data_IF_900880087299
#
_entry.id   IF_900880087299
#
_cell.length_a   1.000
_cell.length_b   1.000
_cell.length_c   1.000
_cell.angle_alpha   90.00
_cell.angle_beta   90.00
_cell.angle_gamma   90.00
#
_symmetry.space_group_name_H-M   'P 1'
#
loop_
_entity.id
_entity.type
_entity.pdbx_description
1 polymer ?
#
# COMPACT_ATOMS: atom_id res chain seq x y z
N UNK A 1 -8.42 16.58 20.03
CA UNK A 1 -9.10 16.22 21.38
C UNK A 1 -9.48 14.59 20.73
N UNK A 2 -10.07 14.74 19.45
CA UNK A 2 -10.32 13.52 18.50
C UNK A 2 -9.00 12.97 17.72
N UNK A 3 -8.35 13.75 16.68
CA UNK A 3 -7.01 13.31 15.95
C UNK A 3 -5.64 12.90 17.10
N UNK A 4 -6.07 12.82 18.67
CA UNK A 4 -5.50 12.56 19.71
C UNK A 4 -5.51 10.83 19.49
N UNK A 5 -6.32 10.76 18.92
CA UNK A 5 -7.50 9.17 18.89
C UNK A 5 -7.73 8.76 17.39
N UNK A 6 -7.14 9.01 16.15
CA UNK A 6 -7.50 9.07 15.12
C UNK A 6 -6.60 9.60 14.18
N UNK A 7 -5.54 9.06 13.86
CA UNK A 7 -5.19 9.30 12.28
C UNK A 7 -5.77 8.52 10.95
N UNK A 8 -6.07 9.66 10.07
CA UNK A 8 -6.88 9.91 8.90
C UNK A 8 -5.84 9.04 8.01
N UNK A 9 -4.87 9.50 8.02
CA UNK A 9 -3.50 8.89 6.78
C UNK A 9 -3.54 7.22 7.21
N UNK A 10 -3.22 6.96 8.63
CA UNK A 10 -2.75 5.77 8.84
C UNK A 10 -3.90 4.87 8.39
N UNK A 11 -5.69 5.86 8.54
CA UNK A 11 -6.76 5.07 8.23
C UNK A 11 -6.51 4.53 6.82
N UNK A 12 -6.68 5.51 5.86
CA UNK A 12 -5.82 5.57 4.55
C UNK A 12 -5.42 4.14 3.89
N UNK A 13 -4.09 4.72 4.69
CA UNK A 13 -3.38 3.55 4.17
C UNK A 13 -3.76 2.13 4.41
N UNK A 14 -3.93 2.08 5.64
CA UNK A 14 -4.39 0.39 6.43
C UNK A 14 -5.96 0.01 5.54
N UNK A 15 -6.80 0.96 5.29
CA UNK A 15 -7.51 0.60 4.05
C UNK A 15 -7.36 0.14 3.01
N UNK A 16 -6.52 0.84 2.19
CA UNK A 16 -5.86 0.13 1.06
C UNK A 16 -4.94 -0.96 1.56
N UNK A 17 -4.41 -1.35 1.99
CA UNK A 17 -3.30 -2.19 1.97
C UNK A 17 -4.28 -3.68 2.30
N UNK A 18 -4.90 -3.66 2.96
CA UNK A 18 -6.66 -4.78 3.62
C UNK A 18 -6.90 -4.70 2.40
N UNK A 19 -7.66 -3.59 1.55
CA UNK A 19 -8.40 -4.37 0.21
C UNK A 19 -7.70 -5.13 -0.43
N UNK A 20 -6.16 -3.87 -1.23
CA UNK A 20 -5.74 -5.25 -1.96
C UNK A 20 -5.60 -6.94 -1.55
N UNK A 21 -4.90 -6.93 -0.48
CA UNK A 21 -5.32 -8.24 0.34
C UNK A 21 -6.79 -8.96 0.10
N UNK A 22 -7.37 -8.02 0.38
CA UNK A 22 -9.01 -8.81 0.32
C UNK A 22 -8.90 -9.00 -1.09
N UNK A 23 -9.00 -8.71 -2.02
CA UNK A 23 -8.66 -8.66 -3.58
C UNK A 23 -8.29 -9.92 -3.87
N UNK A 24 -7.43 -10.41 -3.40
CA UNK A 24 -6.06 -11.04 -4.07
C UNK A 24 -6.51 -12.48 -3.25
N UNK A 25 -6.88 -12.80 -1.82
CA UNK A 25 -8.07 -13.46 -1.55
C UNK A 25 -9.18 -13.71 -1.57
N UNK A 26 -9.57 -12.71 -2.59
CA UNK A 26 -11.36 -13.23 -3.24
C UNK A 26 -10.56 -13.71 -4.50
N UNK A 27 -9.54 -13.61 -5.34
CA UNK A 27 -9.53 -14.08 -6.58
C UNK A 27 -8.90 -15.29 -6.02
N UNK A 28 -8.54 -15.76 -5.17
CA UNK A 28 -7.53 -17.17 -4.95
C UNK A 28 -9.12 -18.19 -4.44
N UNK A 29 -9.99 -17.71 -3.53
CA UNK A 29 -10.98 -18.31 -3.28
C UNK A 29 -11.84 -18.41 -4.46
N UNK A 30 -12.05 -17.59 -5.53
CA UNK A 30 -13.12 -17.81 -6.69
C UNK A 30 -12.16 -18.49 -7.90
N UNK A 31 -10.66 -18.74 -7.55
CA UNK A 31 -9.99 -19.45 -8.18
C UNK A 31 -9.90 -21.05 -8.07
N UNK A 32 -10.61 -21.77 -6.55
CA UNK A 32 -10.48 -22.49 -6.20
C UNK A 32 -11.81 -23.03 -6.02
N UNK A 33 -13.35 -21.98 -5.93
CA UNK A 33 -14.20 -22.42 -6.54
C UNK A 33 -14.47 -22.83 -8.33
N UNK A 34 -13.84 -22.07 -8.87
CA UNK A 34 -13.94 -22.15 -10.50
C UNK A 34 -13.11 -23.78 -10.42
N UNK A 35 -12.14 -24.01 -10.24
CA UNK A 35 -11.27 -25.05 -10.87
C UNK A 35 -11.90 -26.37 -10.41
N UNK A 36 -12.30 -26.29 -8.94
CA UNK A 36 -13.06 -27.61 -8.51
C UNK A 36 -14.87 -27.70 -8.25
N UNK A 37 -15.13 -26.93 -9.55
CA UNK A 37 -16.92 -26.93 -9.81
C UNK A 37 -16.83 -27.04 -11.20
N UNK A 38 -17.49 -28.14 -11.98
CA UNK A 38 -17.90 -28.43 -13.06
C UNK A 38 -19.51 -28.10 -13.32
N UNK A 39 -19.68 -27.58 -14.40
CA UNK A 39 -21.00 -27.64 -14.60
C UNK A 39 -21.39 -28.48 -15.59
N UNK A 40 -22.39 -29.14 -15.21
CA UNK A 40 -23.11 -30.40 -15.98
C UNK A 40 -23.31 -29.81 -17.43
N UNK A 41 -24.09 -30.71 -18.25
CA UNK A 41 -24.98 -30.09 -19.51
C UNK A 41 -26.64 -29.83 -19.41
N UNK A 42 -26.87 -30.00 -18.22
CA UNK A 42 -28.22 -29.72 -17.40
C UNK A 42 -27.92 -28.43 -16.98
N UNK A 43 -26.92 -27.89 -16.76
CA UNK A 43 -27.05 -26.90 -15.61
C UNK A 43 -26.44 -26.95 -14.37
N UNK A 44 -26.58 -28.14 -14.18
CA UNK A 44 -26.30 -28.63 -12.27
C UNK A 44 -24.83 -28.77 -12.12
N UNK A 45 -24.86 -27.67 -11.15
CA UNK A 45 -23.85 -27.73 -10.46
C UNK A 45 -22.93 -28.83 -10.07
N UNK A 46 -21.75 -29.82 -10.01
CA UNK A 46 -21.60 -30.92 -9.09
C UNK A 46 -19.99 -30.51 -8.90
N UNK A 47 -19.53 -31.05 -7.65
CA UNK A 47 -18.15 -30.72 -7.39
C UNK A 47 -17.61 -31.99 -8.02
N UNK A 48 -16.56 -31.51 -8.69
CA UNK A 48 -15.67 -32.91 -9.25
C UNK A 48 -14.82 -33.17 -7.94
N UNK A 49 -14.79 -32.86 -6.68
CA UNK A 49 -13.48 -33.28 -5.26
C UNK A 49 -14.73 -33.18 -4.29
N UNK A 50 -14.08 -34.10 -3.13
CA UNK A 50 -15.24 -34.29 -2.25
C UNK A 50 -15.33 -32.54 -1.31
N UNK A 51 -16.36 -32.51 -0.91
CA UNK A 51 -16.46 -31.23 0.14
C UNK A 51 -16.13 -30.80 0.65
N UNK A 52 -15.41 -32.09 1.43
CA UNK A 52 -14.10 -31.38 2.60
C UNK A 52 -13.12 -30.97 2.32
N UNK A 53 -12.71 -31.82 1.04
CA UNK A 53 -10.68 -31.66 0.22
C UNK A 53 -11.28 -30.00 -0.25
N UNK A 54 -12.09 -29.29 -0.76
CA UNK A 54 -12.31 -27.89 -0.96
C UNK A 54 -12.54 -26.97 0.08
N UNK A 55 -12.96 -27.50 1.64
CA UNK A 55 -13.23 -26.26 2.62
C UNK A 55 -11.53 -26.74 3.25
N UNK A 56 -10.67 -27.66 3.08
CA UNK A 56 -9.20 -27.29 3.49
C UNK A 56 -8.55 -26.81 2.60
N UNK A 57 -8.45 -26.91 1.48
CA UNK A 57 -7.94 -25.73 0.63
C UNK A 57 -8.42 -24.24 0.78
N UNK A 58 -9.82 -23.77 0.77
CA UNK A 58 -10.00 -22.77 1.24
C UNK A 58 -9.53 -22.22 3.01
N UNK A 59 -9.37 -23.41 3.68
CA UNK A 59 -8.86 -23.10 5.05
C UNK A 59 -7.12 -22.53 5.26
N UNK A 60 -6.30 -23.55 3.99
CA UNK A 60 -4.96 -22.94 3.57
C UNK A 60 -4.74 -21.62 3.32
N UNK A 61 -5.62 -21.02 2.32
CA UNK A 61 -5.59 -20.05 1.83
C UNK A 61 -5.83 -18.73 3.19
N UNK A 62 -7.24 -18.83 4.38
CA UNK A 62 -7.24 -18.33 5.28
C UNK A 62 -6.17 -18.49 6.63
N UNK A 63 -5.33 -19.49 6.65
CA UNK A 63 -4.37 -19.66 7.73
C UNK A 63 -3.28 -18.96 7.19
N UNK A 64 -2.47 -19.19 5.64
CA UNK A 64 -1.87 -18.20 5.03
C UNK A 64 -1.75 -16.96 5.01
N UNK A 65 -3.07 -16.07 5.17
CA UNK A 65 -3.73 -14.99 5.03
C UNK A 65 -3.12 -14.35 6.62
N UNK A 66 -3.92 -15.32 7.37
CA UNK A 66 -3.97 -14.93 8.59
C UNK A 66 -2.73 -15.21 9.48
N UNK A 67 -1.78 -16.08 9.21
CA UNK A 67 -0.16 -16.09 9.91
C UNK A 67 0.88 -15.14 9.16
N UNK A 68 0.07 -14.52 7.85
CA UNK A 68 1.10 -13.48 7.45
C UNK A 68 1.08 -12.35 8.07
N UNK A 69 -0.38 -11.79 8.58
CA UNK A 69 -1.26 -10.71 9.14
C UNK A 69 -0.60 -10.60 10.67
N UNK A 70 -0.11 -11.74 10.93
CA UNK A 70 0.08 -11.69 12.41
C UNK A 70 1.23 -11.93 12.89
N UNK A 71 2.13 -12.40 11.71
CA UNK A 71 3.89 -12.49 11.72
C UNK A 71 4.25 -10.80 11.64
N UNK A 72 3.88 -10.15 10.71
CA UNK A 72 3.19 -8.48 10.28
C UNK A 72 3.72 -7.67 11.40
N UNK A 73 2.05 -7.81 12.34
CA UNK A 73 1.72 -7.09 13.30
C UNK A 73 2.93 -7.67 14.26
N UNK A 74 3.50 -8.65 14.52
CA UNK A 74 4.88 -8.77 15.44
C UNK A 74 5.58 -7.97 15.82
N UNK A 75 6.57 -7.82 14.15
CA UNK A 75 7.64 -7.53 13.30
C UNK A 75 6.99 -5.76 14.49
N UNK A 76 5.57 -5.45 13.74
CA UNK A 76 5.31 -3.94 13.76
C UNK A 76 4.92 -3.72 15.37
N UNK A 77 4.92 -4.32 16.14
CA UNK A 77 4.77 -4.14 17.63
C UNK A 77 6.43 -3.99 18.31
N UNK A 78 7.14 -4.85 17.69
CA UNK A 78 8.77 -5.10 18.43
C UNK A 78 9.63 -3.28 17.81
N UNK A 79 9.18 -2.65 16.61
CA UNK A 79 9.44 -1.72 15.90
C UNK A 79 9.51 -0.66 16.81
N UNK A 80 7.58 -0.52 16.84
CA UNK A 80 7.15 0.54 18.13
C UNK A 80 7.89 0.79 19.34
N UNK A 81 7.96 -0.52 20.18
CA UNK A 81 8.10 -0.82 21.34
C UNK A 81 10.06 -0.19 21.35
N UNK A 82 10.88 -1.25 20.24
CA UNK A 82 12.48 -0.01 20.37
C UNK A 82 12.35 1.58 20.36
N UNK A 83 11.61 1.79 19.31
CA UNK A 83 11.16 3.27 19.17
C UNK A 83 11.34 3.69 20.41
N UNK A 84 10.39 3.24 21.76
CA UNK A 84 9.51 4.33 22.25
C UNK A 84 11.22 4.04 23.51
N UNK A 85 11.66 3.45 23.25
CA UNK A 85 12.90 2.58 24.48
C UNK A 85 13.90 4.06 24.18
N UNK A 86 14.55 3.89 23.32
CA UNK A 86 15.76 4.23 22.51
C UNK A 86 15.80 5.93 22.20
N UNK A 87 14.80 6.37 22.01
CA UNK A 87 14.30 7.55 21.20
C UNK A 87 14.09 9.15 21.33
N UNK A 88 14.22 9.28 22.76
CA UNK A 88 13.86 11.07 23.03
C UNK A 88 14.68 12.14 23.04
N UNK A 89 16.18 11.79 22.19
CA UNK A 89 16.97 13.12 22.35
C UNK A 89 18.05 13.41 21.25
N UNK A 90 18.01 12.61 20.61
CA UNK A 90 18.73 12.33 19.33
C UNK A 90 18.27 12.99 18.39
N UNK A 91 16.88 12.81 17.97
CA UNK A 91 15.94 12.90 17.26
C UNK A 91 15.13 14.32 16.84
N UNK A 92 15.08 14.96 17.55
CA UNK A 92 14.31 16.46 17.94
C UNK A 92 15.42 17.38 17.21
N UNK A 93 16.83 17.06 17.27
CA UNK A 93 17.26 18.14 16.19
C UNK A 93 16.76 17.92 14.82
N UNK A 94 17.07 16.59 14.38
CA UNK A 94 16.39 16.31 13.15
C UNK A 94 15.44 16.07 12.25
N UNK A 95 14.14 15.94 13.53
CA UNK A 95 12.86 16.17 13.17
C UNK A 95 12.23 16.57 11.98
N UNK A 96 12.65 18.05 11.23
CA UNK A 96 11.95 18.41 10.41
C UNK A 96 12.31 18.24 9.19
N UNK A 97 14.21 17.60 8.99
CA UNK A 97 14.42 17.62 7.56
C UNK A 97 13.86 15.92 7.44
N UNK A 98 14.37 15.54 8.92
CA UNK A 98 13.36 14.18 8.88
C UNK A 98 12.13 13.52 7.93
N UNK A 99 11.09 14.66 8.68
CA UNK A 99 9.79 14.92 8.15
C UNK A 99 9.57 14.99 7.01
N UNK A 100 10.26 16.28 6.49
CA UNK A 100 10.70 16.49 4.93
C UNK A 100 10.82 15.22 3.90
N UNK A 101 11.85 14.64 4.50
CA UNK A 101 12.53 13.52 3.56
C UNK A 101 11.22 12.16 3.90
N UNK A 102 11.46 12.03 4.19
CA UNK A 102 10.35 10.45 4.53
C UNK A 102 8.89 10.65 4.08
N UNK A 103 8.22 12.48 4.18
CA UNK A 103 6.96 12.65 3.33
C UNK A 103 7.04 12.89 1.61
N UNK A 104 8.29 12.88 1.11
CA UNK A 104 8.55 12.83 -0.23
C UNK A 104 8.60 11.58 -0.68
N UNK A 105 9.34 11.16 0.08
CA UNK A 105 10.00 9.30 -0.26
C UNK A 105 8.82 8.71 0.42
N UNK A 106 7.94 8.74 1.08
CA UNK A 106 6.53 7.98 1.16
C UNK A 106 5.43 8.38 -0.18
N UNK A 107 5.25 9.90 -0.55
CA UNK A 107 4.82 10.07 -1.71
C UNK A 107 5.22 9.30 -3.33
N UNK A 108 6.38 9.49 -3.29
CA UNK A 108 7.14 8.43 -4.30
C UNK A 108 6.81 6.80 -3.97
N UNK A 109 6.99 6.32 -3.25
CA UNK A 109 6.50 4.99 -3.32
C UNK A 109 4.94 4.85 -3.49
N UNK A 110 4.21 5.83 -2.44
CA UNK A 110 2.75 5.66 -2.50
C UNK A 110 2.24 5.49 -4.59
N UNK A 111 3.16 6.77 -5.13
CA UNK A 111 2.32 6.69 -6.27
C UNK A 111 2.83 5.59 -7.34
N UNK A 112 4.56 5.05 -6.87
CA UNK A 112 4.82 3.84 -7.75
C UNK A 112 3.91 2.86 -7.50
N UNK A 113 3.20 2.61 -6.26
CA UNK A 113 2.56 1.53 -5.59
C UNK A 113 1.04 1.63 -6.60
N UNK A 114 0.26 2.78 -6.84
CA UNK A 114 -0.91 3.31 -7.17
C UNK A 114 -0.86 2.91 -8.87
N UNK A 115 0.02 2.67 -9.62
CA UNK A 115 0.16 2.53 -10.69
C UNK A 115 0.08 1.22 -10.92
N UNK A 116 1.19 0.02 -10.05
CA UNK A 116 0.91 -1.33 -10.17
C UNK A 116 -0.34 -1.77 -9.78
N UNK A 117 -1.38 -0.83 -8.96
CA UNK A 117 -2.94 -1.27 -8.45
C UNK A 117 -3.79 -0.89 -10.23
N UNK A 118 -3.67 -0.36 -10.66
CA UNK A 118 -4.30 0.00 -12.13
C UNK A 118 -3.44 -1.37 -13.59
N UNK A 119 -2.91 -1.64 -13.36
CA UNK A 119 -2.67 -3.02 -14.01
C UNK A 119 -3.15 -3.99 -13.36
N UNK A 120 -3.89 -4.27 -12.03
CA UNK A 120 -4.27 -5.57 -11.65
C UNK A 120 -5.28 -6.81 -12.16
N UNK A 121 -5.87 -5.95 -13.22
CA UNK A 121 -6.94 -6.82 -13.84
C UNK A 121 -6.39 -7.60 -15.00
N UNK A 122 -5.17 -7.33 -15.98
CA UNK A 122 -4.15 -7.73 -16.55
C UNK A 122 -3.36 -8.56 -15.91
N UNK A 123 -3.10 -8.59 -15.06
CA UNK A 123 -1.95 -9.43 -13.92
C UNK A 123 -2.69 -11.15 -13.80
N UNK A 124 -3.81 -10.44 -13.06
CA UNK A 124 -4.77 -11.96 -12.96
C UNK A 124 -5.18 -12.95 -13.77
N UNK A 125 -5.42 -12.62 -14.93
CA UNK A 125 -6.01 -13.34 -16.18
C UNK A 125 -4.80 -14.04 -16.23
N UNK A 126 -3.34 -13.28 -16.45
CA UNK A 126 -1.95 -13.81 -16.49
C UNK A 126 -1.87 -15.10 -15.40
N UNK A 127 -1.59 -14.65 -14.12
CA UNK A 127 -1.04 -15.56 -13.32
C UNK A 127 -2.53 -16.68 -13.43
N UNK A 128 -3.55 -16.41 -13.88
CA UNK A 128 -4.55 -17.75 -13.47
C UNK A 128 -4.46 -18.82 -14.91
N UNK A 129 -4.26 -18.56 -16.37
CA UNK A 129 -3.22 -19.31 -17.05
C UNK A 129 -2.45 -19.65 -16.55
N UNK A 130 -1.19 -19.22 -16.01
CA UNK A 130 -0.14 -20.03 -15.67
C UNK A 130 0.04 -20.91 -14.49
N UNK A 131 -0.81 -20.31 -13.45
CA UNK A 131 -1.19 -21.09 -12.71
C UNK A 131 -2.26 -22.42 -12.60
N UNK A 132 -2.67 -22.62 -13.92
CA UNK A 132 -3.51 -23.58 -14.25
C UNK A 132 -2.85 -24.17 -14.95
N UNK A 133 -1.50 -23.63 -15.67
CA UNK A 133 -0.49 -25.12 -16.44
C UNK A 133 0.52 -25.47 -15.41
N UNK A 134 0.45 -24.73 -14.13
CA UNK A 134 1.33 -25.45 -13.75
C UNK A 134 0.88 -26.67 -12.62
N UNK A 135 -0.52 -26.56 -12.01
CA UNK A 135 -1.22 -27.28 -12.17
C UNK A 135 -1.63 -28.93 -12.26
N UNK A 136 -1.71 -28.65 -13.84
CA UNK A 136 -2.00 -29.26 -14.84
C UNK A 136 -0.91 -30.34 -15.27
N UNK A 137 0.33 -29.77 -15.60
CA UNK A 137 1.34 -29.99 -15.58
C UNK A 137 2.17 -30.68 -14.63
N UNK A 138 1.60 -32.13 -14.77
CA UNK A 138 2.43 -33.16 -14.15
C UNK A 138 4.00 -33.28 -14.62
N UNK A 139 4.89 -32.35 -14.28
CA UNK A 139 6.26 -32.53 -14.61
C UNK A 139 6.76 -33.81 -13.19
N UNK A 140 6.58 -34.92 -13.90
CA UNK A 140 6.84 -36.13 -13.18
C UNK A 140 8.16 -36.49 -14.04
N UNK A 141 8.11 -36.51 -15.39
CA UNK A 141 8.77 -36.87 -16.59
C UNK A 141 10.30 -36.49 -16.79
N UNK A 142 10.21 -34.89 -16.29
CA UNK A 142 11.27 -33.65 -16.75
C UNK A 142 12.73 -33.76 -16.00
N UNK A 143 12.53 -34.60 -14.64
CA UNK A 143 13.69 -34.47 -13.23
C UNK A 143 14.11 -35.96 -13.45
N UNK A 144 13.30 -37.00 -13.47
CA UNK A 144 13.89 -38.22 -13.58
C UNK A 144 14.84 -38.55 -14.86
N UNK A 145 15.11 -38.04 -15.83
CA UNK A 145 16.02 -38.00 -17.02
C UNK A 145 17.18 -37.67 -16.11
N UNK A 146 17.06 -36.23 -15.44
CA UNK A 146 18.38 -35.56 -15.22
C UNK A 146 19.02 -36.08 -13.97
N UNK A 147 18.12 -37.02 -13.42
CA UNK A 147 19.04 -37.75 -12.37
C UNK A 147 19.56 -39.37 -12.81
N UNK A 148 19.47 -39.69 -14.04
CA UNK A 148 19.63 -40.79 -15.02
C UNK A 148 21.43 -40.49 -15.07
N UNK A 149 21.20 -38.91 -16.27
CA UNK A 149 22.64 -38.54 -17.35
C UNK A 149 23.28 -38.02 -15.56
N UNK A 150 23.09 -38.13 -14.53
CA UNK A 150 23.98 -37.42 -13.14
C UNK A 150 24.54 -38.17 -12.67
N UNK A 151 24.50 -40.03 -12.33
CA UNK A 151 24.45 -41.02 -11.59
C UNK A 151 26.18 -41.06 -12.50
N UNK A 152 27.10 -40.73 -13.17
CA UNK A 152 28.25 -40.85 -13.55
C UNK A 152 29.42 -40.18 -13.47
N UNK A 153 29.03 -38.83 -13.16
CA UNK A 153 29.86 -37.70 -12.20
C UNK A 153 30.54 -37.87 -10.76
N UNK A 154 32.07 -37.08 -10.49
CA UNK A 154 32.19 -37.39 -9.12
C UNK A 154 31.50 -35.95 -8.45
N UNK A 155 31.30 -34.97 -9.35
CA UNK A 155 30.38 -33.99 -8.58
C UNK A 155 29.01 -34.07 -8.73
N UNK A 156 28.54 -35.59 -8.54
CA UNK A 156 26.82 -36.10 -8.28
C UNK A 156 26.42 -35.36 -7.26
N UNK A 157 27.34 -35.75 -6.09
CA UNK A 157 26.62 -35.98 -4.78
C UNK A 157 26.03 -34.55 -3.80
N UNK A 158 26.72 -33.00 -4.70
CA UNK A 158 26.08 -31.67 -4.28
C UNK A 158 24.68 -31.47 -5.28
N UNK A 159 24.57 -31.80 -6.38
CA UNK A 159 23.99 -31.64 -7.14
C UNK A 159 22.80 -31.80 -6.69
N UNK A 160 22.81 -33.48 -6.65
CA UNK A 160 21.70 -34.53 -5.85
C UNK A 160 20.98 -33.76 -4.68
N UNK A 161 21.29 -33.11 -3.61
CA UNK A 161 21.38 -32.42 -2.31
C UNK A 161 20.21 -31.31 -2.86
N UNK A 162 20.86 -30.25 -4.20
CA UNK A 162 20.29 -29.27 -4.23
C UNK A 162 19.22 -29.50 -5.00
N UNK A 163 18.70 -30.48 -6.20
CA UNK A 163 17.61 -31.58 -6.81
C UNK A 163 16.97 -31.94 -5.39
N UNK A 164 17.04 -32.73 -4.46
CA UNK A 164 16.62 -32.98 -3.79
C UNK A 164 15.73 -31.75 -3.09
N UNK A 165 16.29 -30.93 -2.14
CA UNK A 165 15.70 -29.96 -1.59
C UNK A 165 14.88 -28.80 -3.07
N UNK A 166 15.45 -28.83 -3.96
CA UNK A 166 14.22 -28.29 -4.78
C UNK A 166 13.03 -29.13 -5.07
N UNK A 167 13.29 -30.35 -5.65
CA UNK A 167 11.66 -31.48 -5.27
C UNK A 167 11.04 -31.16 -3.80
N UNK A 168 11.87 -31.32 -2.82
CA UNK A 168 10.99 -30.99 -1.44
C UNK A 168 10.42 -29.93 -1.62
N UNK A 169 10.96 -28.76 -1.73
CA UNK A 169 10.35 -27.32 -1.68
C UNK A 169 9.25 -27.38 -2.71
N UNK A 170 9.31 -28.21 -4.14
CA UNK A 170 8.28 -28.35 -5.28
C UNK A 170 7.10 -28.98 -5.17
N UNK A 171 7.44 -30.12 -4.41
CA UNK A 171 6.30 -31.05 -3.51
C UNK A 171 5.52 -29.90 -2.31
N UNK A 172 6.31 -29.61 -1.72
CA UNK A 172 5.53 -28.46 -0.42
C UNK A 172 5.05 -27.43 -0.86
N UNK A 173 5.85 -26.80 -1.70
CA UNK A 173 5.28 -25.79 -2.92
C UNK A 173 4.06 -26.48 -3.38
N UNK A 174 3.65 -27.52 -4.11
CA UNK A 174 2.84 -27.94 -4.57
C UNK A 174 1.59 -28.11 -3.30
N UNK A 175 1.57 -28.63 -2.61
CA UNK A 175 0.63 -29.18 -1.53
C UNK A 175 -0.05 -27.92 -0.77
N UNK A 176 0.97 -26.83 -0.23
CA UNK A 176 0.83 -25.44 0.35
C UNK A 176 0.57 -24.60 -0.71
N UNK A 177 0.73 -24.47 -2.17
CA UNK A 177 0.53 -23.36 -3.44
C UNK A 177 -0.47 -22.20 -2.99
N UNK A 178 -1.69 -22.87 -2.93
CA UNK A 178 -2.52 -21.80 -2.33
C UNK A 178 -2.78 -21.33 -1.10
N UNK A 179 -2.02 -21.92 0.21
CA UNK A 179 -1.94 -20.71 1.14
C UNK A 179 -0.59 -20.20 1.15
N UNK A 180 0.39 -20.49 0.45
CA UNK A 180 1.50 -19.64 0.59
C UNK A 180 1.88 -18.23 -0.50
N UNK A 181 0.70 -18.51 -1.61
CA UNK A 181 0.82 -17.01 -2.27
C UNK A 181 0.15 -16.30 -1.45
N UNK A 182 -0.83 -16.23 -0.88
CA UNK A 182 -1.72 -15.24 0.25
C UNK A 182 -0.80 -15.06 1.71
N UNK A 183 0.22 -15.74 2.50
CA UNK A 183 0.88 -15.52 3.15
C UNK A 183 2.16 -14.54 2.77
N UNK A 184 2.76 -14.77 1.66
CA UNK A 184 3.65 -14.37 1.17
C UNK A 184 2.99 -12.92 1.03
N UNK A 185 1.92 -12.71 0.13
CA UNK A 185 1.93 -11.43 -0.42
C UNK A 185 0.89 -10.54 1.17
N UNK A 186 0.32 -11.03 2.22
CA UNK A 186 -0.43 -10.08 3.61
C UNK A 186 0.77 -10.13 4.14
N UNK A 187 2.11 -10.93 4.02
CA UNK A 187 3.01 -10.39 4.81
C UNK A 187 4.06 -8.75 3.90
N UNK A 188 3.84 -9.26 2.66
CA UNK A 188 4.10 -8.19 1.94
C UNK A 188 4.03 -6.63 2.09
N UNK A 189 2.75 -6.70 2.16
CA UNK A 189 1.80 -5.53 1.64
C UNK A 189 1.83 -5.08 3.78
N UNK A 190 1.67 -5.80 4.26
CA UNK A 190 1.92 -5.65 5.81
C UNK A 190 3.21 -5.20 6.12
N UNK A 191 4.03 -5.80 5.57
CA UNK A 191 5.40 -4.64 6.20
C UNK A 191 5.52 -3.37 5.63
N UNK A 192 5.21 -3.37 4.20
CA UNK A 192 4.79 -1.94 3.53
C UNK A 192 3.77 -1.07 4.20
N UNK A 193 3.05 -1.75 4.95
CA UNK A 193 2.01 -0.67 6.05
C UNK A 193 3.00 0.06 7.35
N UNK A 194 3.29 -1.51 7.89
CA UNK A 194 4.47 -1.51 9.01
C UNK A 194 5.57 -0.05 8.98
N UNK A 195 5.98 -0.01 7.93
CA UNK A 195 7.51 0.82 7.54
C UNK A 195 6.66 2.52 7.29
N UNK A 196 5.39 2.52 6.25
CA UNK A 196 4.96 3.65 6.81
C UNK A 196 4.26 4.17 7.57
N UNK A 197 3.66 3.54 8.48
CA UNK A 197 3.25 3.99 9.33
C UNK A 197 4.15 4.31 10.53
N UNK A 198 5.09 3.68 10.44
CA UNK A 198 6.26 4.01 11.39
C UNK A 198 6.80 5.55 10.72
N UNK A 199 7.18 5.38 9.49
CA UNK A 199 7.49 6.68 8.65
C UNK A 199 6.39 8.13 9.39
N UNK A 200 5.41 7.99 8.89
CA UNK A 200 4.48 9.18 9.18
C UNK A 200 4.29 9.13 10.51
N UNK A 201 4.52 8.32 11.39
CA UNK A 201 3.66 8.35 13.02
C UNK A 201 4.41 8.84 14.36
N UNK A 202 5.72 9.01 13.53
CA UNK A 202 7.03 9.83 14.46
C UNK A 202 6.66 10.67 15.75
N UNK A 203 5.38 12.05 14.81
CA UNK A 203 5.42 12.83 15.33
C UNK A 203 3.40 13.24 15.85
N UNK A 204 2.97 12.02 16.24
CA UNK A 204 1.61 11.48 16.81
C UNK A 204 1.64 10.50 18.16
N UNK A 205 1.07 11.13 18.45
CA UNK A 205 0.77 10.17 20.03
C UNK A 205 0.33 8.24 19.53
N UNK A 206 1.07 7.59 20.33
CA UNK A 206 1.01 6.06 19.71
C UNK A 206 -0.33 5.74 20.30
N UNK A 207 -1.05 6.43 21.09
CA UNK A 207 -2.54 5.90 21.37
C UNK A 207 -3.65 6.44 20.14
N UNK A 208 -2.88 6.99 18.77
CA UNK A 208 -3.74 7.13 17.56
C UNK A 208 -3.87 6.23 16.89
N UNK A 209 -2.96 5.15 17.21
CA UNK A 209 -2.49 4.14 15.84
C UNK A 209 -3.22 2.57 15.87
N UNK A 210 -3.57 2.49 17.38
CA UNK A 210 -4.39 0.78 17.00
C UNK A 210 -6.11 1.29 16.69
N UNK A 211 -6.30 2.54 16.70
CA UNK A 211 -7.81 2.72 16.31
C UNK A 211 -8.09 3.02 15.17
N UNK A 212 -6.77 3.48 14.46
CA UNK A 212 -6.85 4.27 13.30
C UNK A 212 -6.79 2.62 11.99
N UNK A 213 -6.17 1.85 12.76
CA UNK A 213 -5.88 0.21 11.74
C UNK A 213 -6.87 -0.29 12.35
N UNK A 214 -7.58 -0.87 13.53
CA UNK A 214 -8.57 -1.32 13.38
C UNK A 214 -10.14 -1.25 12.63
N UNK A 215 -9.49 0.46 12.59
CA UNK A 215 -10.98 0.84 11.82
C UNK A 215 -10.83 0.66 10.54
N UNK A 216 -9.41 0.89 9.63
CA UNK A 216 -8.97 0.19 8.78
C UNK A 216 -9.72 -1.08 8.17
N UNK A 217 -8.78 -2.05 8.86
CA UNK A 217 -8.73 -3.44 8.47
C UNK A 217 -10.70 -3.65 8.60
N UNK A 218 -11.11 -3.32 9.51
CA UNK A 218 -12.65 -3.74 9.80
C UNK A 218 -12.95 -3.12 8.11
N UNK A 219 -13.15 -1.70 8.00
CA UNK A 219 -13.89 -1.11 6.84
C UNK A 219 -13.45 -2.13 5.46
N UNK A 220 -12.41 -2.27 5.13
CA UNK A 220 -11.38 -2.84 4.42
C UNK A 220 -11.75 -4.35 3.68
N UNK A 221 -12.22 -4.88 5.45
CA UNK A 221 -12.39 -6.47 5.56
C UNK A 221 -14.20 -6.40 4.49
N UNK A 222 -14.82 -5.45 5.53
CA UNK A 222 -16.35 -4.93 4.92
C UNK A 222 -16.18 -5.12 3.13
N UNK A 223 -15.46 -4.11 3.01
CA UNK A 223 -15.54 -3.90 1.47
C UNK A 223 -14.83 -5.35 0.91
N UNK A 224 -13.71 -5.53 1.43
CA UNK A 224 -13.47 -7.12 0.95
C UNK A 224 -14.48 -7.92 0.60
N UNK A 225 -15.28 -8.66 1.70
CA UNK A 225 -16.41 -9.50 1.83
C UNK A 225 -17.42 -9.30 0.57
N UNK A 226 -17.80 -7.78 0.38
CA UNK A 226 -18.84 -6.98 -0.27
C UNK A 226 -18.11 -7.55 -1.69
N UNK A 227 -16.68 -7.14 -1.96
CA UNK A 227 -16.64 -7.95 -3.70
C UNK A 227 -16.41 -9.05 -3.71
N UNK A 228 -16.21 -9.69 -3.13
CA UNK A 228 -16.21 -11.39 -2.92
C UNK A 228 -17.90 -12.01 -2.92
N UNK A 229 -18.37 -11.06 -2.58
CA UNK A 229 -19.90 -11.60 -3.28
C UNK A 229 -20.45 -11.13 -4.30
N UNK A 230 -19.58 -9.42 -4.70
CA UNK A 230 -20.39 -8.75 -5.61
C UNK A 230 -19.74 -8.57 -7.36
N UNK A 231 -19.22 -10.35 -7.16
CA UNK A 231 -19.40 -10.78 -8.70
C UNK A 231 -19.16 -10.40 -10.34
N UNK A 232 -19.14 -8.69 -10.21
CA UNK A 232 -19.25 -8.06 -11.42
C UNK A 232 -18.00 -7.52 -11.58
N UNK A 233 -16.99 -7.79 -12.65
CA UNK A 233 -15.68 -7.28 -13.08
C UNK A 233 -15.59 -5.54 -12.93
N UNK A 234 -17.09 -5.11 -13.65
CA UNK A 234 -17.24 -3.64 -13.54
C UNK A 234 -16.90 -2.79 -12.19
N UNK A 235 -17.87 -3.55 -11.10
CA UNK A 235 -17.25 -2.72 -10.02
C UNK A 235 -16.25 -2.51 -9.75
N UNK A 236 -15.61 -3.44 -9.33
CA UNK A 236 -13.88 -3.89 -9.01
C UNK A 236 -12.96 -2.67 -9.93
N UNK A 237 -13.13 -2.59 -11.06
CA UNK A 237 -12.41 -1.43 -11.87
C UNK A 237 -12.53 0.14 -11.10
N UNK A 238 -14.04 0.20 -11.15
CA UNK A 238 -14.33 1.87 -10.84
C UNK A 238 -13.97 1.86 -9.32
N UNK A 239 -13.77 1.32 -8.49
CA UNK A 239 -13.04 1.35 -7.03
C UNK A 239 -12.30 1.67 -7.31
N UNK A 240 -11.03 0.84 -7.87
CA UNK A 240 -9.73 0.84 -7.95
C UNK A 240 -9.04 2.50 -8.31
N UNK A 241 -10.11 2.67 -9.32
CA UNK A 241 -9.31 3.98 -10.09
C UNK A 241 -9.83 4.63 -9.23
N UNK A 242 -10.79 4.89 -8.29
CA UNK A 242 -11.46 6.13 -7.39
C UNK A 242 -10.20 6.05 -6.28
N UNK A 243 -10.26 4.85 -6.05
CA UNK A 243 -9.18 5.06 -4.29
C UNK A 243 -7.74 5.04 -5.15
N UNK A 244 -7.15 4.60 -6.18
CA UNK A 244 -5.93 5.32 -6.85
C UNK A 244 -5.64 6.84 -7.15
N UNK A 245 -7.17 7.70 -7.18
CA UNK A 245 -6.90 8.73 -7.69
C UNK A 245 -6.58 9.81 -6.27
N UNK A 246 -7.37 9.41 -5.48
CA UNK A 246 -7.68 9.62 -4.19
C UNK A 246 -5.86 9.74 -3.56
N UNK A 247 -5.84 8.54 -3.90
CA UNK A 247 -4.10 8.16 -3.06
C UNK A 247 -3.17 9.26 -3.82
N UNK A 248 -3.47 9.32 -4.91
CA UNK A 248 -2.49 10.53 -6.21
C UNK A 248 -2.54 11.76 -5.38
N UNK A 249 -4.25 12.13 -5.07
CA UNK A 249 -4.49 13.36 -4.50
C UNK A 249 -3.33 13.56 -2.77
N UNK A 250 -3.38 12.17 -1.77
CA UNK A 250 -2.72 12.12 -0.73
C UNK A 250 -1.00 12.52 -0.96
N UNK A 251 -0.60 11.34 -2.14
CA UNK A 251 0.78 11.61 -2.21
C UNK A 251 1.13 12.98 -2.78
N UNK A 252 0.33 13.56 -3.76
CA UNK A 252 0.78 15.46 -3.92
C UNK A 252 0.63 16.15 -2.19
N UNK A 253 -0.34 15.64 -1.63
CA UNK A 253 -0.21 16.41 -0.19
C UNK A 253 0.97 16.42 0.61
N UNK A 254 1.52 14.86 0.63
CA UNK A 254 2.68 14.67 0.97
C UNK A 254 4.08 15.51 0.69
N UNK A 255 3.97 15.33 -0.81
CA UNK A 255 5.44 16.25 -1.33
C UNK A 255 4.49 17.64 -0.80
N UNK A 256 3.83 18.27 -0.90
CA UNK A 256 3.60 19.84 -0.62
C UNK A 256 3.78 20.10 0.93
N UNK A 257 3.37 19.16 1.83
CA UNK A 257 3.98 18.59 3.31
C UNK A 257 5.57 18.91 3.31
N UNK A 258 6.30 18.02 2.60
CA UNK A 258 7.70 17.69 2.73
C UNK A 258 8.54 18.77 1.89
N UNK A 259 8.25 19.67 1.03
CA UNK A 259 8.87 20.50 0.33
C UNK A 259 8.85 21.61 1.75
N UNK A 260 7.46 21.66 2.03
CA UNK A 260 7.59 22.70 3.17
C UNK A 260 8.12 23.15 4.40
N UNK A 261 8.56 21.50 4.98
CA UNK A 261 9.26 21.38 6.24
C UNK A 261 10.63 21.78 5.68
N UNK A 262 10.97 21.46 4.69
CA UNK A 262 12.37 21.35 4.06
C UNK A 262 12.79 23.33 3.73
N UNK A 263 11.79 23.95 3.54
CA UNK A 263 12.09 25.44 3.22
C UNK A 263 11.79 25.90 4.65
N UNK A 264 11.10 25.45 5.18
CA UNK A 264 11.07 26.30 6.76
C UNK A 264 12.13 26.19 7.87
N UNK A 265 12.86 24.95 7.39
CA UNK A 265 14.51 24.37 7.88
C UNK A 265 14.84 25.96 7.25
N UNK A 266 15.47 25.57 6.20
CA UNK A 266 16.32 26.48 5.43
C UNK A 266 15.93 28.08 6.17
N UNK A 267 14.96 28.68 6.66
CA UNK A 267 14.44 29.60 7.08
C UNK A 267 14.97 30.13 8.20
N UNK A 268 14.87 28.81 8.97
CA UNK A 268 15.00 29.02 10.70
C UNK A 268 16.38 29.13 10.95
N UNK A 269 17.10 28.40 9.87
CA UNK A 269 18.56 28.67 9.88
C UNK A 269 19.26 30.00 9.34
N UNK A 270 18.50 30.54 8.62
CA UNK A 270 18.93 32.00 7.80
C UNK A 270 18.45 33.54 9.21
N UNK A 271 17.72 32.34 10.32
CA UNK A 271 17.02 33.10 11.04
C UNK A 271 18.13 33.40 12.32
N UNK A 272 18.74 32.02 12.70
CA UNK A 272 19.32 31.80 13.76
C UNK A 272 18.76 31.09 14.92
N UNK A 273 17.05 31.40 14.71
CA UNK A 273 16.08 31.20 15.96
C UNK A 273 15.01 30.49 15.80
N UNK A 274 14.24 29.43 16.14
CA UNK A 274 13.34 28.93 15.84
C UNK A 274 12.01 30.00 15.70
N UNK A 275 11.75 30.35 14.03
CA UNK A 275 10.62 30.96 13.79
C UNK A 275 9.18 30.09 13.16
N UNK A 276 9.40 28.77 13.85
CA UNK A 276 7.74 28.35 13.58
C UNK A 276 7.10 28.68 14.55
N UNK A 277 5.85 29.65 13.62
CA UNK A 277 5.27 30.11 14.61
C UNK A 277 3.63 29.20 15.29
N UNK A 278 4.39 30.11 17.00
CA UNK A 278 3.76 29.99 18.07
C UNK A 278 2.43 30.33 17.49
N UNK A 279 1.40 29.95 17.04
CA UNK A 279 0.35 30.50 16.83
C UNK A 279 -0.15 30.70 15.94
N UNK A 280 -1.48 31.74 15.47
CA UNK A 280 -2.12 31.62 14.23
C UNK A 280 -2.28 33.19 14.05
N UNK A 281 -0.85 34.13 14.61
CA UNK A 281 -0.58 35.11 14.46
C UNK A 281 0.13 35.88 13.37
N UNK A 282 0.05 36.95 13.22
CA UNK A 282 1.31 37.36 12.16
C UNK A 282 2.94 36.66 12.58
N UNK A 283 2.83 36.08 12.31
CA UNK A 283 4.14 35.25 12.63
C UNK A 283 5.47 35.62 11.61
N UNK A 284 6.29 34.86 11.59
CA UNK A 284 7.41 35.27 11.14
C UNK A 284 7.77 34.72 9.83
N UNK A 285 7.99 35.15 8.63
CA UNK A 285 7.55 33.59 7.36
C UNK A 285 8.64 34.84 6.30
N UNK A 286 8.84 33.72 5.09
CA UNK A 286 9.11 34.56 4.04
C UNK A 286 8.72 35.32 3.20
N UNK A 287 8.80 36.31 3.17
CA UNK A 287 7.88 37.18 2.50
C UNK A 287 7.97 37.09 1.10
N UNK A 288 9.17 36.70 0.32
CA UNK A 288 9.91 36.56 -0.72
C UNK A 288 9.87 35.24 -1.41
N UNK A 289 8.97 34.48 -1.03
CA UNK A 289 8.83 32.75 -1.19
C UNK A 289 7.29 32.82 -0.88
N UNK A 290 6.66 33.24 0.02
CA UNK A 290 5.36 33.24 0.60
C UNK A 290 4.15 33.65 -0.78
N UNK A 291 3.54 33.31 -0.78
CA UNK A 291 1.66 33.64 -1.77
C UNK A 291 0.70 34.30 -1.25
N UNK A 292 0.29 33.29 -0.18
CA UNK A 292 -0.36 33.82 0.95
C UNK A 292 0.24 33.40 2.36
N UNK A 293 -0.72 33.90 2.73
CA UNK A 293 -0.55 33.52 4.56
C UNK A 293 -1.92 34.11 5.22
N UNK A 294 -2.67 33.16 6.32
CA UNK A 294 -4.00 33.80 6.94
C UNK A 294 -3.26 33.60 7.89
N UNK A 295 -4.00 33.79 8.83
CA UNK A 295 -4.10 34.21 10.79
C UNK A 295 -4.67 33.25 11.13
N UNK A 296 -5.16 32.68 10.64
CA UNK A 296 -6.56 31.65 10.64
C UNK A 296 -5.71 29.81 10.19
N UNK A 297 -6.68 28.85 10.74
CA UNK A 297 -6.76 27.60 10.02
C UNK A 297 -4.70 27.36 9.85
N UNK A 298 -4.09 27.13 11.08
CA UNK A 298 -2.57 26.82 11.01
C UNK A 298 -2.97 25.09 10.76
N UNK A 299 -2.34 24.77 9.73
CA UNK A 299 -1.75 23.69 9.73
C UNK A 299 -0.99 22.28 10.60
N UNK A 300 -0.37 23.00 11.70
CA UNK A 300 0.38 22.33 12.89
C UNK A 300 -0.51 22.42 14.36
N UNK A 301 -1.16 23.50 14.35
CA UNK A 301 -1.96 23.99 15.47
C UNK A 301 -3.33 23.85 15.68
N UNK A 302 -4.11 24.11 14.22
CA UNK A 302 -5.38 24.17 14.45
C UNK A 302 -6.12 22.58 13.99
N UNK A 303 -6.87 21.86 15.01
CA UNK A 303 -6.90 20.13 14.23
C UNK A 303 -7.76 20.38 12.84
N UNK A 304 -8.47 20.39 12.72
CA UNK A 304 -9.06 20.08 11.43
C UNK A 304 -8.51 20.75 9.98
N UNK A 305 -7.56 21.64 10.16
CA UNK A 305 -6.42 21.77 9.53
C UNK A 305 -5.15 21.45 9.15
N UNK A 306 -5.21 20.46 10.60
CA UNK A 306 -3.80 19.47 11.20
C UNK A 306 -4.23 18.35 9.17
N UNK A 307 -5.59 18.06 9.58
CA UNK A 307 -6.08 16.80 8.98
C UNK A 307 -5.55 17.37 7.25
N UNK A 308 -6.41 18.15 7.12
CA UNK A 308 -6.40 19.04 5.61
C UNK A 308 -4.74 19.31 5.26
N UNK A 309 -3.47 19.25 6.48
CA UNK A 309 -2.50 19.66 5.93
C UNK A 309 -1.91 17.91 5.92
N UNK A 310 -2.34 17.40 6.66
CA UNK A 310 -1.89 15.90 6.46
C UNK A 310 -2.42 15.47 5.30
N UNK A 311 -3.45 15.47 4.53
CA UNK A 311 -4.09 14.73 3.25
C UNK A 311 -3.77 15.60 2.13
N UNK A 312 -4.12 16.75 2.34
CA UNK A 312 -4.05 17.58 0.99
C UNK A 312 -2.35 18.30 0.81
N UNK A 313 -1.47 18.51 2.05
CA UNK A 313 -0.28 19.48 2.01
C UNK A 313 -1.19 20.90 2.30
N UNK A 314 -2.26 21.11 2.91
CA UNK A 314 -2.70 22.27 3.46
C UNK A 314 -1.63 23.34 4.28
N UNK A 315 -1.29 23.93 4.17
CA UNK A 315 -0.41 25.12 4.86
C UNK A 315 -0.79 26.54 5.24
N UNK A 316 -1.12 27.43 6.04
CA UNK A 316 -1.65 28.51 6.42
C UNK A 316 -0.71 29.70 5.44
N UNK A 317 0.64 29.48 5.54
CA UNK A 317 1.24 30.20 5.14
C UNK A 317 2.02 29.47 3.51
N UNK A 318 1.73 29.43 2.15
CA UNK A 318 2.26 28.57 1.23
C UNK A 318 3.31 29.86 0.21
N UNK A 319 4.16 28.66 -0.25
CA UNK A 319 4.98 29.04 -1.18
C UNK A 319 5.49 28.85 -2.58
N UNK A 320 5.51 29.61 -3.58
CA UNK A 320 5.71 29.27 -4.76
C UNK A 320 5.94 27.89 -5.20
N UNK A 321 6.56 27.13 -4.77
CA UNK A 321 6.95 25.97 -5.28
C UNK A 321 5.89 24.80 -4.64
N UNK A 322 5.54 24.86 -3.76
CA UNK A 322 3.75 24.29 -3.11
C UNK A 322 2.55 24.41 -4.29
N UNK A 323 2.74 25.52 -4.51
CA UNK A 323 1.47 26.19 -5.57
C UNK A 323 1.65 25.11 -6.66
N UNK A 324 3.27 25.41 -7.21
CA UNK A 324 3.40 24.67 -8.34
C UNK A 324 2.94 23.00 -8.55
N UNK A 325 3.36 22.48 -7.34
CA UNK A 325 3.45 20.93 -7.22
C UNK A 325 1.76 20.35 -6.78
N UNK A 326 1.14 21.47 -6.13
CA UNK A 326 -0.15 21.13 -6.00
C UNK A 326 -1.06 21.67 -7.56
N UNK A 327 -0.59 22.33 -8.14
CA UNK A 327 -0.65 22.71 -9.56
C UNK A 327 -0.62 21.28 -10.89
N UNK A 328 0.47 20.87 -10.74
CA UNK A 328 1.07 19.25 -10.92
C UNK A 328 0.07 18.31 -10.33
N UNK A 329 -0.42 17.98 -9.28
CA UNK A 329 -1.49 17.14 -8.68
C UNK A 329 -2.79 17.14 -9.11
N UNK A 330 -3.17 18.04 -9.36
CA UNK A 330 -5.00 18.56 -9.43
C UNK A 330 -4.96 17.70 -11.27
N UNK A 331 -3.90 17.35 -12.14
CA UNK A 331 -4.23 16.67 -13.68
C UNK A 331 -3.03 15.75 -13.43
N UNK A 332 -3.26 14.62 -12.41
CA UNK A 332 -2.47 13.33 -12.36
C UNK A 332 -2.37 12.30 -13.59
N UNK A 333 -3.32 12.42 -14.14
CA UNK A 333 -4.05 11.64 -15.86
C UNK A 333 -4.71 11.95 -16.69
N UNK A 334 -3.84 12.37 -17.61
CA UNK A 334 -4.15 12.06 -19.01
C UNK A 334 -4.78 10.56 -19.58
N UNK A 335 -6.29 10.33 -18.78
CA UNK A 335 -6.83 8.91 -19.52
C UNK A 335 -6.57 8.64 -20.77
N UNK A 336 -6.09 8.10 -21.79
CA UNK A 336 -6.17 7.96 -23.02
C UNK A 336 -7.57 7.09 -22.85
N UNK A 337 -8.56 7.96 -23.26
CA UNK A 337 -10.09 7.77 -24.15
C UNK A 337 -9.69 7.22 -25.29
N UNK A 338 -9.78 6.55 -25.50
CA UNK A 338 -10.02 5.92 -27.00
C UNK A 338 -11.15 6.66 -27.91
N UNK A 339 -11.00 7.87 -28.41
CA UNK A 339 -11.91 8.87 -29.69
C UNK A 339 -11.54 10.00 -28.49
N UNK A 340 -10.86 10.88 -29.45
CA UNK A 340 -10.88 12.38 -29.91
C UNK A 340 -11.18 13.29 -29.02
N UNK A 341 -10.18 14.23 -27.81
CA UNK A 341 -10.03 15.60 -28.41
C UNK A 341 -8.88 16.11 -26.86
N UNK A 342 -7.97 16.71 -27.10
CA UNK A 342 -7.28 17.12 -26.21
C UNK A 342 -7.42 18.89 -25.77
N UNK A 343 -8.49 18.65 -24.42
CA UNK A 343 -8.58 19.54 -23.85
C UNK A 343 -7.12 20.26 -22.65
N UNK A 344 -6.86 21.17 -23.21
CA UNK A 344 -5.81 21.87 -22.31
C UNK A 344 -6.89 22.30 -21.01
N UNK A 345 -6.66 21.85 -19.36
CA UNK A 345 -6.85 22.50 -18.42
C UNK A 345 -6.78 23.79 -17.86
N UNK A 346 -6.24 24.91 -18.71
CA UNK A 346 -5.48 25.88 -18.34
C UNK A 346 -6.02 27.07 -19.20
N UNK A 347 -6.84 27.96 -18.96
CA UNK A 347 -7.19 29.85 -19.40
C UNK A 347 -5.40 29.88 -20.05
N UNK A 348 -4.72 30.04 -20.36
CA UNK A 348 -3.69 31.27 -20.76
C UNK A 348 -4.41 32.92 -19.90
N UNK A 349 -3.75 33.22 -19.33
CA UNK A 349 -3.05 34.46 -19.20
C UNK A 349 -4.02 34.99 -17.92
N UNK A 350 -3.22 35.19 -16.98
CA UNK A 350 -3.92 36.23 -15.82
C UNK A 350 -2.46 36.99 -15.69
N UNK A 351 -1.97 37.56 -16.56
CA UNK A 351 -1.15 39.22 -16.32
C UNK A 351 -2.36 39.99 -16.19
N UNK A 352 -2.25 40.69 -15.08
CA UNK A 352 -3.11 42.23 -15.18
C UNK A 352 -2.79 42.46 -13.90
#
# INVERSE_FOLDING_TARGET
MWEDYFSVQIFFIILRETLESAIIISVLLSFVNQNFTSIDQNGDTYLTVDPKQIRQYKAQIWIGALSGLAICLGIGGVFIAIFYVIGNDIWSAAERIWEGVFSILSALIISVMGLALLRINSMQTKWKSKLGKSLNDNNHDDDEHLLQEIEGEPLAQDITKLVYYKRKMDEFGKKYALGILPFVTTLREGLEAVVFVGGIGVNQPASSFPLAIFCGGLVGGIVGVVMYRGGNKMSLQYFLILSSCFLYMVAAGLVSRGVWFLELEQFVQKCGQDTSETGSGPGSYDISNTIWHVNCCNGLTDGGWMLLNALVGWTNTATYVQRKIRSFAICPIKIPIEGNQEENCFPKNFNS
#
